data_IF_109873268458
#
_entry.id   IF_109873268458
#
_cell.length_a   1.000
_cell.length_b   1.000
_cell.length_c   1.000
_cell.angle_alpha   90.00
_cell.angle_beta   90.00
_cell.angle_gamma   90.00
#
_symmetry.space_group_name_H-M   'P 1'
#
loop_
_entity.id
_entity.type
_entity.pdbx_description
1 polymer ?
#
# COMPACT_ATOMS: atom_id res chain seq x y z
N UNK A 1 -13.84 30.25 12.85
CA UNK A 1 -13.66 28.99 11.86
C UNK A 1 -13.40 27.89 12.64
N UNK A 2 -14.08 27.02 12.87
CA UNK A 2 -13.29 25.97 13.58
C UNK A 2 -12.59 25.32 12.13
N UNK A 3 -11.29 25.17 12.58
CA UNK A 3 -10.19 24.21 12.36
C UNK A 3 -10.50 22.99 12.60
N UNK A 4 -11.29 22.32 11.48
CA UNK A 4 -11.02 20.88 11.76
C UNK A 4 -10.17 20.03 11.76
N UNK A 5 -9.46 19.53 13.09
CA UNK A 5 -8.30 18.82 12.99
C UNK A 5 -8.00 17.78 12.13
N UNK A 6 -7.84 17.65 11.06
CA UNK A 6 -8.01 16.76 9.62
C UNK A 6 -7.37 15.74 9.47
N UNK A 7 -6.48 15.73 11.07
CA UNK A 7 -5.34 14.73 11.23
C UNK A 7 -5.38 13.95 12.63
N UNK A 8 -5.44 12.90 13.02
CA UNK A 8 -5.64 12.06 14.16
C UNK A 8 -4.67 11.12 14.23
N UNK A 9 -3.47 11.24 15.36
CA UNK A 9 -2.59 10.41 15.69
C UNK A 9 -3.61 9.07 16.88
N UNK A 10 -3.86 7.67 16.41
CA UNK A 10 -4.25 6.63 17.70
C UNK A 10 -3.19 6.03 18.02
N UNK A 11 -3.05 5.92 18.83
CA UNK A 11 -2.14 4.71 19.61
C UNK A 11 -2.43 3.84 21.04
N UNK A 12 -2.53 2.91 20.11
CA UNK A 12 -2.61 1.73 20.92
C UNK A 12 -1.61 0.92 21.83
N UNK A 13 -1.42 1.51 23.18
CA UNK A 13 -0.57 0.82 23.79
C UNK A 13 -0.67 -0.44 24.89
N UNK A 14 -0.04 -1.48 24.43
CA UNK A 14 -0.87 -3.04 25.10
C UNK A 14 0.75 -3.31 25.57
N UNK A 15 0.36 -4.37 26.35
CA UNK A 15 1.67 -5.23 26.92
C UNK A 15 1.95 -6.13 25.68
N UNK A 16 1.38 -5.92 24.69
CA UNK A 16 1.43 -7.19 23.64
C UNK A 16 2.18 -6.52 22.57
N UNK A 17 2.83 -4.78 23.03
CA UNK A 17 3.79 -4.38 22.32
C UNK A 17 2.36 -3.08 21.47
N UNK A 18 2.98 -1.84 20.68
CA UNK A 18 2.83 -0.48 20.11
C UNK A 18 1.99 -0.89 18.79
N UNK A 19 1.00 -0.27 18.71
CA UNK A 19 0.01 -0.12 17.41
C UNK A 19 -0.04 1.57 17.09
N UNK A 20 0.34 2.05 16.24
CA UNK A 20 -0.15 3.48 15.99
C UNK A 20 -0.31 4.06 14.78
N UNK A 21 -1.64 4.25 14.46
CA UNK A 21 -2.59 5.00 13.09
C UNK A 21 -2.54 6.43 13.21
N UNK A 22 -1.98 7.05 12.00
CA UNK A 22 -2.17 8.36 11.45
C UNK A 22 -3.07 8.50 10.68
N UNK A 23 -3.86 8.96 11.07
CA UNK A 23 -5.25 9.37 9.94
C UNK A 23 -5.13 10.61 9.48
N UNK A 24 -5.52 10.94 7.81
CA UNK A 24 -5.29 12.06 7.29
C UNK A 24 -7.24 11.54 6.15
N UNK A 25 -7.93 12.68 7.04
CA UNK A 25 -9.11 12.98 6.02
C UNK A 25 -9.37 13.91 5.44
N UNK A 26 -9.31 13.91 4.30
CA UNK A 26 -9.01 14.99 3.36
C UNK A 26 -10.55 15.77 2.58
N UNK A 27 -11.61 14.23 2.35
CA UNK A 27 -13.54 15.03 2.86
C UNK A 27 -14.03 13.91 3.70
N UNK A 28 -15.57 14.02 3.91
CA UNK A 28 -15.91 12.79 4.35
C UNK A 28 -15.54 11.68 4.22
N UNK A 29 -15.32 11.22 3.02
CA UNK A 29 -15.42 9.78 2.82
C UNK A 29 -14.01 9.41 1.64
N UNK A 30 -12.97 10.63 1.82
CA UNK A 30 -11.79 10.09 1.30
C UNK A 30 -10.73 10.30 2.53
N UNK A 31 -9.90 9.55 3.12
CA UNK A 31 -8.87 9.08 3.94
C UNK A 31 -7.98 8.63 3.84
N UNK A 32 -6.72 9.12 4.20
CA UNK A 32 -5.19 8.14 4.51
C UNK A 32 -5.13 7.62 5.65
N UNK A 33 -4.91 6.31 5.99
CA UNK A 33 -4.51 5.92 7.13
C UNK A 33 -3.51 5.10 6.99
N UNK A 34 -2.76 5.70 7.90
CA UNK A 34 -0.81 4.94 8.49
C UNK A 34 -1.12 4.33 9.43
N UNK A 35 -0.64 2.69 9.07
CA UNK A 35 -0.56 1.90 10.33
C UNK A 35 0.75 1.79 10.29
N UNK A 36 1.39 1.66 11.61
CA UNK A 36 2.69 1.16 12.02
C UNK A 36 2.64 0.02 13.31
N UNK A 37 3.00 -1.33 13.02
CA UNK A 37 2.55 -1.97 14.22
C UNK A 37 3.81 -2.75 14.66
N UNK A 38 4.17 -2.05 15.90
CA UNK A 38 5.61 -3.29 16.58
C UNK A 38 5.12 -4.13 17.70
N UNK A 39 5.07 -5.21 17.48
CA UNK A 39 4.34 -5.86 18.46
C UNK A 39 5.63 -7.28 18.96
N UNK A 40 5.80 -7.85 20.42
CA UNK A 40 6.86 -8.56 20.95
C UNK A 40 6.43 -9.72 21.42
N UNK A 41 4.90 -9.95 20.69
CA UNK A 41 4.20 -11.02 21.00
C UNK A 41 3.44 -11.30 19.51
N UNK A 42 3.60 -12.41 19.08
CA UNK A 42 2.66 -12.95 17.77
C UNK A 42 0.84 -12.71 18.38
N UNK A 43 0.71 -11.69 17.64
CA UNK A 43 -0.95 -10.91 17.59
C UNK A 43 -1.86 -11.15 16.60
N UNK A 44 -2.89 -11.20 16.51
CA UNK A 44 -3.95 -11.65 15.61
C UNK A 44 -5.25 -10.14 16.22
N UNK A 45 -5.40 -9.32 15.30
CA UNK A 45 -5.97 -8.30 15.57
C UNK A 45 -6.99 -8.07 14.38
N UNK A 46 -8.38 -8.19 14.94
CA UNK A 46 -9.61 -8.52 14.92
C UNK A 46 -10.37 -6.85 14.31
N UNK A 47 -10.66 -6.41 12.50
CA UNK A 47 -11.51 -5.46 12.64
C UNK A 47 -12.89 -5.88 11.89
N UNK A 48 -13.53 -4.87 12.07
CA UNK A 48 -14.83 -5.11 11.33
C UNK A 48 -15.31 -3.82 11.25
N UNK A 49 -15.56 -3.53 10.04
CA UNK A 49 -16.72 -2.18 9.66
C UNK A 49 -18.07 -2.18 9.23
N UNK A 50 -19.29 -1.79 9.38
CA UNK A 50 -20.19 -1.75 9.20
C UNK A 50 -20.80 -1.38 7.98
N UNK A 51 -20.29 -0.95 7.27
CA UNK A 51 -20.21 -0.55 5.61
C UNK A 51 -19.28 -1.09 5.02
N UNK A 52 -19.56 -0.79 3.59
CA UNK A 52 -19.04 -1.65 2.38
C UNK A 52 -17.25 -0.20 2.39
N UNK A 53 -16.69 -1.13 1.81
CA UNK A 53 -15.22 -0.15 1.96
C UNK A 53 -14.41 -0.31 0.84
N UNK A 54 -14.41 0.51 -0.24
CA UNK A 54 -13.41 0.65 -1.32
C UNK A 54 -11.94 1.65 -0.60
N UNK A 55 -11.38 0.61 -0.89
CA UNK A 55 -9.93 1.11 -0.32
C UNK A 55 -8.50 0.94 -1.25
N UNK A 56 -7.75 1.43 -1.29
CA UNK A 56 -6.05 1.20 -1.85
C UNK A 56 -5.55 1.13 -0.12
N UNK A 57 -4.92 -0.74 -0.44
CA UNK A 57 -3.93 -0.98 0.37
C UNK A 57 -2.82 -1.41 -0.22
N UNK A 58 -1.54 -0.86 0.82
CA UNK A 58 -0.86 -1.11 0.37
C UNK A 58 0.16 -1.30 1.27
N UNK A 59 0.79 -2.76 1.92
CA UNK A 59 1.76 -3.09 2.38
C UNK A 59 3.56 -2.50 2.49
N UNK A 60 3.51 -1.66 2.68
CA UNK A 60 4.97 -1.43 2.81
C UNK A 60 6.57 -1.54 3.51
N UNK A 61 5.88 -2.73 4.42
CA UNK A 61 7.16 -3.38 4.94
C UNK A 61 7.44 -4.60 4.09
N UNK A 62 9.08 -5.12 4.53
CA UNK A 62 9.55 -5.94 4.07
C UNK A 62 9.26 -7.82 4.35
N UNK A 63 8.12 -7.21 5.07
CA UNK A 63 7.27 -8.93 5.54
C UNK A 63 5.94 -8.87 4.79
N UNK A 64 5.30 -10.17 4.48
CA UNK A 64 4.01 -10.29 4.11
C UNK A 64 3.01 -10.28 5.67
N UNK A 65 1.69 -9.54 5.29
CA UNK A 65 1.25 -9.52 6.33
C UNK A 65 0.02 -10.54 6.14
N UNK A 66 -0.28 -11.35 7.34
CA UNK A 66 -1.53 -12.22 7.05
C UNK A 66 -2.61 -11.84 7.29
N UNK A 67 -3.82 -12.28 6.22
CA UNK A 67 -5.11 -11.87 6.46
C UNK A 67 -6.15 -13.60 6.23
N UNK A 68 -7.34 -13.14 7.48
CA UNK A 68 -7.71 -14.73 7.61
C UNK A 68 -9.55 -14.09 7.43
N UNK A 69 -9.85 -13.30 6.25
CA UNK A 69 -11.38 -12.93 5.66
C UNK A 69 -11.80 -14.17 5.37
N UNK A 70 -13.06 -14.55 6.18
CA UNK A 70 -13.85 -15.44 5.26
C UNK A 70 -14.75 -14.84 4.29
N UNK A 71 -14.40 -15.52 3.23
CA UNK A 71 -14.96 -14.63 1.62
C UNK A 71 -13.78 -13.77 0.97
N UNK A 72 -12.76 -13.61 1.75
CA UNK A 72 -11.26 -12.92 1.13
C UNK A 72 -11.15 -13.57 -0.13
N UNK A 73 -10.70 -12.68 -1.12
CA UNK A 73 -9.91 -12.35 -2.57
C UNK A 73 -8.48 -12.61 -2.07
N UNK A 74 -7.97 -12.79 -0.84
CA UNK A 74 -6.60 -13.30 -0.77
C UNK A 74 -6.37 -13.26 1.15
N UNK A 75 -5.20 -14.63 1.01
CA UNK A 75 -4.82 -14.79 2.27
C UNK A 75 -3.40 -13.81 3.33
N UNK A 76 -3.23 -12.98 2.10
CA UNK A 76 -2.03 -12.09 2.99
C UNK A 76 -1.87 -11.27 1.73
N UNK A 77 -1.12 -10.23 2.11
CA UNK A 77 -0.82 -8.74 1.17
C UNK A 77 1.57 -8.96 1.10
N UNK A 78 1.51 -9.28 0.33
CA UNK A 78 2.77 -9.23 0.23
C UNK A 78 3.39 -8.37 0.34
N UNK A 79 4.80 -8.80 0.78
CA UNK A 79 5.99 -7.45 1.00
C UNK A 79 6.42 -6.57 -0.27
N UNK A 80 5.96 -5.28 0.24
CA UNK A 80 6.13 -3.80 -1.23
C UNK A 80 5.05 -4.12 -2.22
N UNK A 81 3.85 -4.37 -1.74
CA UNK A 81 2.96 -4.60 -2.62
C UNK A 81 1.58 -4.42 -2.14
N UNK A 82 0.21 -4.10 -3.10
CA UNK A 82 -1.02 -3.48 -2.72
C UNK A 82 -1.89 -4.07 -3.79
N UNK A 83 -2.99 -3.64 -3.89
CA UNK A 83 -4.40 -3.50 -4.35
C UNK A 83 -5.28 -2.12 -4.46
N UNK A 84 -6.44 -2.65 -5.06
CA UNK A 84 -7.46 -1.37 -5.47
C UNK A 84 -8.33 -2.52 -4.94
N UNK A 85 -9.22 -2.67 -3.71
CA UNK A 85 -10.21 -3.24 -3.30
C UNK A 85 -11.29 -3.01 -2.98
N UNK A 86 -12.76 -3.51 -3.26
CA UNK A 86 -14.13 -3.58 -2.52
C UNK A 86 -14.33 -4.57 -1.60
N UNK A 87 -15.01 -4.32 -0.67
CA UNK A 87 -15.31 -4.92 0.20
C UNK A 87 -17.07 -4.54 0.69
N UNK A 88 -17.84 -5.93 0.22
CA UNK A 88 -19.12 -5.43 1.05
C UNK A 88 -19.20 -5.57 2.21
N UNK A 89 -20.54 -4.81 3.07
CA UNK A 89 -20.57 -4.68 4.24
C UNK A 89 -20.13 -6.27 5.16
N UNK A 90 -21.06 -7.05 4.40
CA UNK A 90 -21.16 -8.09 4.75
C UNK A 90 -19.05 -9.00 5.02
N UNK A 91 -18.48 -8.57 3.95
CA UNK A 91 -17.15 -8.93 4.14
C UNK A 91 -16.45 -7.79 4.56
N UNK A 92 -16.73 -6.94 5.15
CA UNK A 92 -15.71 -6.11 5.92
C UNK A 92 -15.47 -6.32 7.07
N UNK A 93 -15.00 -7.16 6.97
CA UNK A 93 -14.22 -7.99 8.48
C UNK A 93 -12.91 -8.92 8.06
N UNK A 94 -12.04 -8.37 8.88
CA UNK A 94 -10.79 -9.06 9.11
C UNK A 94 -9.87 -9.35 10.21
N UNK A 95 -9.32 -10.65 9.92
CA UNK A 95 -8.32 -10.88 11.15
C UNK A 95 -6.72 -10.74 10.33
N UNK A 96 -6.06 -9.93 10.91
CA UNK A 96 -4.95 -9.76 10.45
C UNK A 96 -3.95 -10.15 11.52
N UNK A 97 -3.15 -11.16 10.64
CA UNK A 97 -1.69 -12.26 11.75
C UNK A 97 -0.46 -11.24 11.56
N UNK A 98 0.05 -10.60 12.83
CA UNK A 98 1.33 -9.90 12.81
C UNK A 98 2.48 -11.15 14.12
N UNK A 99 3.46 -11.32 13.51
CA UNK A 99 4.39 -11.63 13.98
C UNK A 99 5.15 -11.12 14.93
N UNK A 100 5.78 -11.17 16.21
CA UNK A 100 6.35 -10.59 17.34
C UNK A 100 7.89 -9.85 16.34
N UNK A 101 8.05 -9.29 17.07
CA UNK A 101 9.42 -8.41 16.52
C UNK A 101 10.12 -8.05 15.21
N UNK A 102 8.92 -7.79 14.19
CA UNK A 102 8.38 -7.37 13.10
C UNK A 102 7.65 -6.18 13.17
N UNK A 103 8.24 -5.18 12.52
CA UNK A 103 7.82 -3.86 12.39
C UNK A 103 7.23 -3.93 10.84
N UNK A 104 5.97 -3.82 10.90
CA UNK A 104 4.66 -3.55 9.76
C UNK A 104 4.65 -2.49 9.66
N UNK A 105 4.14 -1.88 8.48
CA UNK A 105 3.66 -0.75 8.12
C UNK A 105 2.64 -0.62 6.81
N UNK A 106 1.50 -0.23 6.76
CA UNK A 106 0.46 -0.17 6.21
C UNK A 106 0.73 1.03 5.41
N UNK A 107 0.05 1.22 4.27
CA UNK A 107 -0.62 3.13 3.81
C UNK A 107 -1.91 2.70 3.41
N UNK A 108 -3.01 2.81 3.87
CA UNK A 108 -4.51 2.74 3.27
C UNK A 108 -4.92 3.97 2.49
N UNK A 109 -5.92 4.39 1.96
CA UNK A 109 -6.46 5.35 1.28
C UNK A 109 -8.32 4.54 0.84
N UNK A 110 -9.00 4.83 1.76
CA UNK A 110 -10.53 5.14 1.62
C UNK A 110 -11.13 5.93 0.79
N UNK A 111 -11.68 5.38 -0.67
CA UNK A 111 -11.95 6.10 -1.43
C UNK A 111 -13.63 6.19 -1.71
N UNK A 112 -14.24 7.39 -1.96
CA UNK A 112 -15.52 7.56 -2.53
C UNK A 112 -15.47 7.22 -3.86
N UNK A 113 -16.56 6.05 -3.97
CA UNK A 113 -16.88 5.44 -5.36
C UNK A 113 -16.83 6.06 -6.49
N UNK A 114 -17.24 7.65 -6.41
CA UNK A 114 -17.49 8.51 -7.87
C UNK A 114 -15.76 9.58 -8.09
N UNK A 115 -14.66 8.45 -7.14
CA UNK A 115 -13.42 8.85 -7.61
C UNK A 115 -12.89 8.02 -9.03
N UNK A 116 -13.69 6.20 -9.09
CA UNK A 116 -13.33 5.52 -10.14
C UNK A 116 -14.61 5.46 -11.42
N UNK A 117 -15.79 5.69 -10.69
CA UNK A 117 -16.95 5.92 -11.69
C UNK A 117 -17.29 6.19 -12.51
N UNK A 118 -16.42 7.93 -12.77
CA UNK A 118 -16.07 8.41 -13.96
C UNK A 118 -15.27 7.83 -15.45
N UNK A 119 -14.66 6.84 -14.78
CA UNK A 119 -13.71 5.98 -15.97
C UNK A 119 -14.10 4.82 -16.13
N UNK A 120 -16.11 4.87 -16.55
CA UNK A 120 -16.43 3.86 -16.58
C UNK A 120 -16.77 3.71 -18.36
N UNK A 121 -16.24 2.58 -18.34
CA UNK A 121 -16.08 2.97 -20.11
C UNK A 121 -14.92 2.95 -20.66
N UNK A 122 -13.83 3.05 -19.86
CA UNK A 122 -12.14 3.28 -20.46
C UNK A 122 -11.52 2.22 -20.28
N UNK A 123 -11.72 1.45 -19.33
CA UNK A 123 -10.83 0.13 -19.10
C UNK A 123 -11.17 -1.30 -18.97
N UNK A 124 -11.69 -2.53 -19.44
CA UNK A 124 -12.07 -3.66 -19.26
C UNK A 124 -11.89 -4.15 -18.16
N UNK A 125 -10.81 -3.46 -16.81
CA UNK A 125 -10.57 -4.25 -16.41
C UNK A 125 -11.46 -3.64 -14.90
N UNK A 126 -11.15 -2.41 -15.33
CA UNK A 126 -12.00 -1.44 -14.65
C UNK A 126 -13.35 -1.35 -14.45
N UNK A 127 -13.88 -1.69 -15.41
CA UNK A 127 -15.22 -1.88 -16.09
C UNK A 127 -15.94 -3.15 -15.28
N UNK A 128 -14.97 -4.16 -15.33
CA UNK A 128 -15.32 -5.74 -14.35
C UNK A 128 -15.12 -5.41 -13.30
N UNK A 129 -14.27 -4.42 -12.41
CA UNK A 129 -14.06 -3.99 -11.13
C UNK A 129 -15.18 -3.02 -10.69
N UNK A 130 -15.99 -2.20 -11.05
CA UNK A 130 -17.25 -1.47 -10.82
C UNK A 130 -18.06 -2.45 -11.19
N UNK A 131 -18.52 -3.17 -12.44
CA UNK A 131 -19.67 -4.14 -12.58
C UNK A 131 -19.90 -5.24 -10.98
N UNK A 132 -18.77 -5.46 -10.60
CA UNK A 132 -18.56 -6.42 -9.07
C UNK A 132 -19.26 -5.22 -7.90
N UNK A 133 -18.79 -4.14 -8.25
CA UNK A 133 -19.42 -3.46 -6.98
C UNK A 133 -20.52 -3.21 -6.71
N UNK A 134 -21.29 -2.62 -8.12
CA UNK A 134 -22.53 -2.36 -8.68
C UNK A 134 -23.43 -3.50 -7.56
N UNK A 135 -22.94 -4.91 -7.65
CA UNK A 135 -23.64 -5.99 -8.17
C UNK A 135 -23.10 -6.46 -6.16
N UNK A 136 -22.80 -5.51 -5.35
CA UNK A 136 -22.28 -5.58 -4.22
C UNK A 136 -21.52 -6.72 -3.65
N UNK A 137 -20.34 -7.28 -4.84
CA UNK A 137 -19.41 -8.49 -4.39
C UNK A 137 -18.13 -7.75 -3.95
N UNK A 138 -17.74 -8.54 -3.40
CA UNK A 138 -16.13 -8.28 -2.75
C UNK A 138 -15.40 -8.25 -3.69
N UNK A 139 -14.66 -7.52 -3.84
CA UNK A 139 -13.17 -7.45 -5.35
C UNK A 139 -12.25 -6.98 -5.60
N UNK A 140 -11.28 -7.41 -5.90
CA UNK A 140 -9.74 -6.52 -6.09
C UNK A 140 -9.77 -6.50 -7.74
N UNK A 141 -9.43 -4.96 -8.28
CA UNK A 141 -8.99 -4.33 -9.19
C UNK A 141 -8.11 -5.25 -9.63
N UNK A 142 -6.92 -5.96 -9.24
CA UNK A 142 -6.27 -6.84 -9.71
C UNK A 142 -6.46 -8.00 -9.03
N UNK A 143 -5.93 -9.46 -9.93
CA UNK A 143 -6.01 -10.55 -9.67
C UNK A 143 -5.03 -11.15 -8.81
N UNK A 144 -3.53 -10.42 -9.24
CA UNK A 144 -2.45 -10.52 -8.62
C UNK A 144 -1.98 -9.25 -7.94
N UNK A 145 -1.21 -8.89 -6.83
CA UNK A 145 -1.31 -7.78 -6.25
C UNK A 145 0.08 -6.59 -7.08
N UNK A 146 -0.47 -5.70 -6.54
CA UNK A 146 0.11 -4.30 -7.40
C UNK A 146 1.21 -4.48 -6.84
N UNK A 147 2.78 -4.84 -7.26
CA UNK A 147 3.82 -4.41 -6.99
C UNK A 147 4.22 -2.81 -6.50
N UNK A 148 4.91 -2.50 -5.47
CA UNK A 148 5.18 -1.15 -5.33
C UNK A 148 6.60 -0.93 -5.86
N UNK A 149 6.84 -0.13 -6.72
CA UNK A 149 8.13 -0.15 -7.38
C UNK A 149 8.25 1.52 -7.28
N UNK A 150 9.48 1.89 -7.38
CA UNK A 150 9.92 3.35 -7.07
C UNK A 150 9.22 4.24 -7.24
N UNK A 151 7.93 4.23 -8.05
CA UNK A 151 7.12 5.38 -8.78
C UNK A 151 5.96 5.44 -7.83
N UNK A 152 5.55 4.58 -7.29
CA UNK A 152 4.43 4.27 -6.31
C UNK A 152 4.81 4.72 -5.19
N UNK A 153 6.17 3.95 -4.56
CA UNK A 153 6.80 4.11 -3.76
C UNK A 153 7.19 6.11 -3.49
N UNK A 154 7.24 6.34 -4.57
CA UNK A 154 7.87 8.00 -4.52
C UNK A 154 6.29 8.87 -3.88
N UNK A 155 5.21 8.74 -5.02
CA UNK A 155 4.24 8.98 -4.31
C UNK A 155 3.19 9.01 -3.16
N UNK A 156 3.81 7.75 -2.56
CA UNK A 156 3.58 7.21 -1.13
C UNK A 156 4.48 8.41 -0.20
N UNK A 157 5.67 8.58 -0.55
CA UNK A 157 6.63 9.21 -0.05
C UNK A 157 6.16 10.47 -0.22
N UNK A 158 6.04 11.41 -1.21
CA UNK A 158 5.15 12.47 -1.18
C UNK A 158 4.08 12.69 -0.64
N UNK A 159 3.08 11.78 -0.82
CA UNK A 159 2.10 12.21 0.27
C UNK A 159 2.33 12.04 1.93
N UNK A 160 3.14 11.24 2.40
CA UNK A 160 3.41 11.03 3.70
C UNK A 160 4.46 12.32 4.02
N UNK A 161 4.93 12.82 3.59
CA UNK A 161 5.92 14.19 3.88
C UNK A 161 5.61 15.32 3.24
N UNK A 162 3.85 15.14 2.86
CA UNK A 162 3.50 16.46 2.58
C UNK A 162 3.20 17.70 3.68
N UNK A 163 3.92 18.76 3.14
CA UNK A 163 3.72 19.93 4.17
C UNK A 163 3.50 20.97 3.37
N UNK A 164 2.47 20.68 2.94
CA UNK A 164 1.35 21.75 2.13
C UNK A 164 0.35 22.08 3.53
N UNK A 165 -0.48 23.18 3.43
CA UNK A 165 -1.46 23.31 4.42
C UNK A 165 -2.70 23.51 3.72
N UNK A 166 -4.17 23.42 4.38
CA UNK A 166 -5.29 24.25 3.76
C UNK A 166 -5.82 23.69 2.55
N UNK A 167 -6.04 24.90 1.60
CA UNK A 167 -6.65 24.11 0.47
C UNK A 167 -5.38 23.70 -0.46
N UNK A 168 -4.41 24.06 -0.36
CA UNK A 168 -3.22 23.30 -1.14
C UNK A 168 -2.65 22.19 -0.96
N UNK A 169 -2.71 21.69 0.16
CA UNK A 169 -2.56 20.65 0.49
C UNK A 169 -3.72 19.61 0.38
N UNK A 170 -5.06 20.09 0.46
CA UNK A 170 -6.30 19.08 -0.46
C UNK A 170 -5.98 18.90 -1.57
N UNK A 171 -5.99 19.93 -2.20
CA UNK A 171 -5.77 19.65 -3.86
C UNK A 171 -4.47 18.58 -3.98
N UNK A 172 -3.55 18.97 -3.45
CA UNK A 172 -2.22 18.19 -3.59
C UNK A 172 -2.54 16.63 -3.02
N UNK A 173 -2.48 16.29 -2.38
CA UNK A 173 -2.98 15.19 -1.42
C UNK A 173 -4.21 14.30 -2.80
N UNK A 174 -5.31 15.21 -3.14
CA UNK A 174 -6.17 14.26 -4.00
C UNK A 174 -5.32 13.51 -5.46
N UNK A 175 -4.52 15.29 -5.85
CA UNK A 175 -3.52 14.92 -7.01
C UNK A 175 -2.89 13.86 -6.97
N UNK A 176 -2.57 13.40 -6.00
CA UNK A 176 -1.43 12.34 -5.56
C UNK A 176 -1.96 10.92 -5.44
N UNK A 177 -3.16 10.62 -4.64
CA UNK A 177 -4.29 9.73 -5.01
C UNK A 177 -4.59 9.23 -6.12
N UNK A 178 -4.69 10.47 -7.45
CA UNK A 178 -5.17 10.42 -8.73
C UNK A 178 -3.77 9.51 -9.25
N UNK A 179 -2.60 10.21 -9.03
CA UNK A 179 -1.53 9.21 -9.66
C UNK A 179 -1.11 8.23 -9.19
N UNK A 180 -1.27 7.59 -7.78
CA UNK A 180 -1.41 6.34 -7.16
C UNK A 180 -2.29 5.46 -8.61
N UNK A 181 -3.66 6.01 -8.43
CA UNK A 181 -4.51 4.98 -9.10
C UNK A 181 -4.38 5.08 -10.56
N UNK A 182 -3.83 5.91 -11.32
CA UNK A 182 -3.18 5.69 -12.69
C UNK A 182 -2.05 4.88 -12.42
N UNK A 183 -0.84 4.84 -11.46
CA UNK A 183 -0.03 3.84 -12.07
C UNK A 183 -0.03 3.08 -11.02
N UNK A 184 -0.93 2.52 -10.31
CA UNK A 184 -1.75 1.19 -10.12
C UNK A 184 -2.13 0.82 -11.60
N UNK A 185 -3.27 1.20 -11.72
CA UNK A 185 -3.86 0.60 -13.45
C UNK A 185 -2.74 0.28 -14.30
N UNK A 186 -1.66 1.21 -14.59
CA UNK A 186 -0.79 0.91 -15.35
C UNK A 186 -0.26 -0.05 -15.15
N UNK A 187 0.28 -0.85 -13.77
CA UNK A 187 0.71 -1.91 -13.84
C UNK A 187 0.29 -2.85 -14.27
N UNK A 188 -1.42 -3.26 -14.33
CA UNK A 188 -2.33 -4.11 -14.60
C UNK A 188 -2.06 -4.78 -16.11
N UNK A 189 -1.26 -3.96 -17.07
CA UNK A 189 -1.16 -3.66 -18.55
C UNK A 189 0.08 -4.10 -18.59
N UNK A 190 1.47 -4.07 -17.68
CA UNK A 190 2.65 -4.62 -17.57
C UNK A 190 2.87 -5.72 -16.86
N UNK A 191 1.90 -6.56 -16.33
CA UNK A 191 1.92 -7.58 -15.70
C UNK A 191 2.98 -8.81 -16.50
N UNK A 192 1.92 -8.65 -17.97
CA UNK A 192 2.80 -9.56 -19.31
C UNK A 192 4.16 -9.37 -19.32
N UNK A 193 4.99 -7.73 -19.16
CA UNK A 193 5.94 -7.58 -19.61
C UNK A 193 6.70 -8.01 -18.33
N UNK A 194 6.44 -9.27 -17.54
CA UNK A 194 7.28 -9.07 -16.32
C UNK A 194 8.58 -9.66 -16.92
N UNK A 195 9.46 -8.53 -17.08
CA UNK A 195 11.37 -9.03 -16.99
C UNK A 195 11.52 -10.25 -16.08
N UNK A 196 11.79 -11.57 -17.23
CA UNK A 196 12.23 -12.72 -16.65
C UNK A 196 13.73 -12.87 -16.23
N UNK A 197 14.02 -11.87 -14.96
CA UNK A 197 14.95 -11.40 -13.94
C UNK A 197 15.80 -12.97 -13.99
N UNK A 198 17.01 -13.40 -14.71
CA UNK A 198 17.51 -14.76 -13.84
C UNK A 198 17.37 -14.84 -12.47
N UNK A 199 17.40 -16.00 -11.61
CA UNK A 199 17.28 -15.99 -10.38
C UNK A 199 18.94 -15.20 -9.78
N UNK A 200 19.73 -15.54 -10.34
CA UNK A 200 20.83 -15.30 -10.20
C UNK A 200 20.63 -13.58 -9.95
N UNK A 201 20.48 -12.83 -11.25
CA UNK A 201 20.50 -11.40 -10.90
C UNK A 201 19.34 -11.03 -9.88
N UNK A 202 18.49 -11.69 -9.61
CA UNK A 202 17.39 -11.30 -8.14
C UNK A 202 18.14 -11.63 -6.91
N UNK A 203 19.15 -12.54 -7.01
CA UNK A 203 20.32 -12.19 -5.99
C UNK A 203 21.34 -11.39 -5.67
N UNK A 204 21.63 -11.15 -7.07
CA UNK A 204 22.55 -9.82 -6.68
C UNK A 204 21.94 -8.68 -6.28
N UNK A 205 20.77 -8.34 -6.56
CA UNK A 205 19.83 -7.00 -6.08
C UNK A 205 19.78 -7.17 -4.73
N UNK A 206 19.36 -8.10 -4.51
CA UNK A 206 18.93 -8.78 -2.46
C UNK A 206 20.38 -7.74 -2.00
N UNK A 207 21.41 -8.48 -2.63
CA UNK A 207 22.98 -8.27 -2.39
C UNK A 207 23.65 -7.18 -2.16
N UNK A 208 22.71 -6.27 -2.92
CA UNK A 208 22.99 -4.99 -3.31
C UNK A 208 21.86 -4.24 -1.95
N UNK A 209 21.09 -4.49 -1.91
CA UNK A 209 20.30 -3.85 -0.97
C UNK A 209 20.42 -4.44 0.64
N UNK A 210 21.41 -5.56 0.70
CA UNK A 210 22.23 -5.87 1.94
C UNK A 210 23.15 -4.93 2.09
N UNK A 211 23.99 -4.50 1.35
CA UNK A 211 25.25 -3.71 0.92
C UNK A 211 24.46 -2.24 1.36
N UNK A 212 23.62 -1.56 1.01
CA UNK A 212 23.04 -0.28 1.19
C UNK A 212 22.70 -0.14 3.01
N UNK A 213 21.77 -1.31 3.22
CA UNK A 213 21.41 -1.32 5.10
C UNK A 213 22.55 -1.15 5.70
N UNK A 214 24.12 -2.10 5.61
CA UNK A 214 25.17 -2.46 6.42
C UNK A 214 25.77 -0.76 6.38
N UNK A 215 25.87 -0.54 5.31
CA UNK A 215 26.87 0.72 5.38
C UNK A 215 25.82 2.13 5.04
N UNK A 216 24.79 2.36 5.62
CA UNK A 216 23.98 3.61 6.08
C UNK A 216 25.25 4.75 6.06
N UNK A 217 26.00 4.47 6.85
CA UNK A 217 26.61 5.95 7.23
C UNK A 217 27.92 6.10 6.38
N UNK A 218 28.16 5.32 5.64
CA UNK A 218 28.83 5.52 4.21
C UNK A 218 28.77 4.82 3.36
N UNK A 219 27.41 5.42 2.64
CA UNK A 219 27.02 4.64 1.09
C UNK A 219 27.82 4.44 0.62
N UNK A 220 27.80 3.10 -0.61
CA UNK A 220 28.59 2.84 -1.25
C UNK A 220 28.01 3.92 -3.06
N UNK A 221 28.45 4.37 -3.77
CA UNK A 221 28.51 4.41 -4.91
C UNK A 221 27.87 3.87 -6.11
N UNK A 222 26.90 4.25 -6.80
CA UNK A 222 26.31 3.45 -7.66
C UNK A 222 27.08 2.26 -8.45
N UNK A 223 28.55 2.71 -8.70
CA UNK A 223 29.04 2.25 -9.37
C UNK A 223 30.11 1.19 -8.47
N UNK A 224 30.18 1.81 -7.20
CA UNK A 224 31.22 0.75 -6.72
C UNK A 224 29.98 -0.45 -6.18
N UNK A 225 29.02 -0.31 -5.75
CA UNK A 225 27.76 -1.33 -5.61
C UNK A 225 27.52 -2.29 -6.49
N UNK A 226 27.42 -1.44 -7.81
CA UNK A 226 27.29 -2.70 -9.20
C UNK A 226 28.40 -3.31 -9.08
N UNK A 227 29.43 -2.76 -9.10
CA UNK A 227 30.70 -3.75 -9.27
C UNK A 227 30.81 -4.93 -8.21
N UNK A 228 30.50 -4.79 -6.83
CA UNK A 228 30.63 -5.16 -5.59
C UNK A 228 29.80 -6.49 -5.99
N UNK A 229 28.29 -6.31 -6.22
CA UNK A 229 27.41 -7.11 -6.78
C UNK A 229 27.42 -8.29 -8.48
N UNK A 230 28.41 -7.75 -8.71
CA UNK A 230 28.72 -8.32 -10.14
C UNK A 230 27.58 -7.68 -11.07
N UNK A 231 26.99 -6.85 -10.93
CA UNK A 231 26.40 -6.40 -12.22
C UNK A 231 26.62 -4.68 -13.33
N UNK A 232 26.27 -4.82 -14.11
CA UNK A 232 26.62 -3.35 -14.34
C UNK A 232 25.57 -2.09 -13.72
N UNK A 233 26.14 -0.53 -13.89
CA UNK A 233 25.38 0.24 -13.77
C UNK A 233 23.48 0.47 -14.26
N UNK A 234 23.54 -0.35 -14.97
CA UNK A 234 21.66 -0.08 -15.85
C UNK A 234 21.23 -0.99 -15.65
N UNK A 235 21.82 -2.08 -14.87
CA UNK A 235 21.20 -3.54 -14.28
C UNK A 235 21.05 -2.93 -13.05
N UNK A 236 21.46 -2.12 -11.95
CA UNK A 236 21.50 -2.01 -10.68
C UNK A 236 20.28 -1.07 -10.41
#
# INVERSE_FOLDING_TARGET
>A
GIELKNEKDIKFVTPKGDILFHEHTITEELSILQGSYQLHDDVAISGHGDSSLLEMHFNISDQKIGYINPGSVKDYASPMSGNITYLSAEDNHAKIDFKKDIIYNTFDIHLPLNVLTKYEGESKVMDHFLNNIQKNTSTALSKNEIKIGAKIYGVIQDIKNCFYKGLTRKIYLESKIYELIALSHHSLDHEKEAVNLAKTDVEKIKFAAQLIRENIDNPHTIVELARKVGVNQTKL
#
